data_IF_551183524433
#
_entry.id   IF_551183524433
#
_cell.length_a   1.000
_cell.length_b   1.000
_cell.length_c   1.000
_cell.angle_alpha   90.00
_cell.angle_beta   90.00
_cell.angle_gamma   90.00
#
_symmetry.space_group_name_H-M   'P 1'
#
loop_
_entity.id
_entity.type
_entity.pdbx_description
1 polymer ?
#
# COMPACT_ATOMS: atom_id res chain seq x y z
N UNK A 1 -7.60 -35.61 -5.34
CA UNK A 1 -6.47 -35.18 -4.64
C UNK A 1 -6.20 -34.77 -3.54
N UNK A 2 -5.05 -34.63 -2.65
CA UNK A 2 -5.08 -34.31 -1.63
C UNK A 2 -4.40 -32.98 -1.20
N UNK A 3 -5.01 -31.87 -0.78
CA UNK A 3 -4.19 -30.93 -0.52
C UNK A 3 -3.86 -30.58 1.15
N UNK A 4 -2.84 -30.44 1.49
CA UNK A 4 -2.19 -30.30 2.68
C UNK A 4 -1.62 -28.96 2.76
N UNK A 5 -2.11 -27.61 3.57
CA UNK A 5 -1.70 -26.21 4.19
C UNK A 5 -0.73 -26.54 5.34
N UNK A 6 0.33 -25.55 4.93
CA UNK A 6 1.62 -26.12 6.01
C UNK A 6 1.65 -25.70 7.72
N UNK A 7 2.59 -25.83 7.91
CA UNK A 7 2.79 -26.25 9.22
C UNK A 7 2.37 -25.22 10.15
N UNK A 8 1.25 -25.67 11.27
CA UNK A 8 1.11 -24.87 12.31
C UNK A 8 1.20 -25.67 13.67
N UNK A 9 2.53 -25.66 14.51
CA UNK A 9 3.26 -26.76 15.57
C UNK A 9 1.98 -27.26 16.62
N UNK A 10 0.61 -26.97 16.56
CA UNK A 10 -0.05 -27.62 18.01
C UNK A 10 -1.31 -27.68 17.28
N UNK A 11 -1.79 -27.65 15.48
CA UNK A 11 -3.22 -27.80 15.32
C UNK A 11 -3.00 -29.36 14.58
N UNK A 12 -4.29 -30.15 14.49
CA UNK A 12 -4.40 -31.35 13.87
C UNK A 12 -4.24 -30.39 12.17
N UNK A 13 -3.42 -31.78 11.18
CA UNK A 13 -3.22 -31.36 9.48
C UNK A 13 -4.54 -31.61 8.98
N UNK A 14 -5.25 -30.38 8.55
CA UNK A 14 -6.67 -30.18 7.87
C UNK A 14 -6.16 -30.75 6.65
N UNK A 15 -6.71 -32.24 6.18
CA UNK A 15 -7.13 -32.43 5.08
C UNK A 15 -8.50 -32.01 4.20
N UNK A 16 -8.43 -32.08 3.17
CA UNK A 16 -9.73 -31.97 2.16
C UNK A 16 -9.43 -32.71 1.01
N UNK A 17 -10.44 -33.69 0.39
CA UNK A 17 -10.56 -34.61 -0.40
C UNK A 17 -12.00 -33.83 -0.99
N UNK A 18 -11.38 -33.85 -2.50
CA UNK A 18 -12.19 -33.12 -3.76
C UNK A 18 -12.15 -34.10 -4.73
N UNK A 19 -12.79 -33.56 -5.76
CA UNK A 19 -12.48 -34.27 -7.52
C UNK A 19 -11.61 -33.01 -8.26
N UNK A 20 -11.67 -32.12 -7.98
CA UNK A 20 -11.00 -31.22 -8.36
C UNK A 20 -10.68 -30.09 -7.35
N UNK A 21 -9.45 -29.17 -7.63
CA UNK A 21 -8.71 -28.12 -6.91
C UNK A 21 -8.83 -27.15 -7.87
N UNK A 22 -8.81 -25.95 -7.48
CA UNK A 22 -8.73 -24.67 -8.40
C UNK A 22 -7.75 -23.80 -7.55
N UNK A 23 -6.26 -24.03 -8.06
CA UNK A 23 -4.95 -22.79 -7.47
C UNK A 23 -5.63 -21.41 -8.40
N UNK A 24 -5.46 -20.51 -7.42
CA UNK A 24 -5.85 -18.90 -7.68
C UNK A 24 -4.72 -18.86 -7.04
N UNK A 25 -3.41 -19.01 -6.92
CA UNK A 25 -2.35 -18.21 -5.91
C UNK A 25 -1.71 -17.20 -6.61
N UNK A 26 -1.62 -16.48 -6.05
CA UNK A 26 -0.62 -14.83 -6.63
C UNK A 26 0.48 -15.60 -7.26
N UNK A 27 1.27 -15.28 -8.56
CA UNK A 27 2.23 -15.54 -9.26
C UNK A 27 3.20 -15.29 -8.19
N UNK A 28 3.65 -14.14 -7.18
CA UNK A 28 4.44 -14.47 -6.40
C UNK A 28 4.41 -15.83 -5.21
N UNK A 29 3.83 -15.89 -4.63
CA UNK A 29 3.71 -17.80 -3.77
C UNK A 29 4.22 -18.70 -4.76
N UNK A 30 3.64 -18.56 -6.19
CA UNK A 30 4.16 -19.50 -7.15
C UNK A 30 5.54 -19.47 -6.97
N UNK A 31 6.20 -18.81 -7.95
CA UNK A 31 7.59 -18.38 -7.75
C UNK A 31 8.39 -18.79 -6.41
N UNK A 32 7.46 -18.39 -5.37
CA UNK A 32 8.58 -18.83 -4.22
C UNK A 32 8.44 -20.15 -3.71
N UNK A 33 7.07 -20.83 -4.09
CA UNK A 33 6.84 -22.46 -3.72
C UNK A 33 7.99 -23.34 -4.82
N UNK A 34 8.09 -22.80 -6.07
CA UNK A 34 9.19 -23.30 -6.69
C UNK A 34 10.30 -23.16 -6.70
N UNK A 35 10.99 -22.12 -5.88
CA UNK A 35 12.39 -21.69 -5.33
C UNK A 35 12.68 -21.16 -6.69
N UNK A 36 12.38 -19.98 -7.73
CA UNK A 36 12.47 -19.27 -8.65
C UNK A 36 12.21 -17.70 -8.27
N UNK A 37 11.99 -17.53 -7.14
CA UNK A 37 11.67 -16.09 -6.99
C UNK A 37 12.66 -14.90 -6.53
N UNK A 38 12.68 -13.59 -7.32
CA UNK A 38 13.82 -12.85 -7.24
C UNK A 38 14.21 -12.82 -5.28
N UNK A 39 13.41 -13.30 -4.49
CA UNK A 39 14.10 -12.70 -3.19
C UNK A 39 13.70 -13.94 -2.70
N UNK A 40 14.42 -14.76 -3.28
CA UNK A 40 14.00 -16.21 -2.57
C UNK A 40 14.70 -16.23 -0.97
N UNK A 41 16.01 -15.82 -1.09
CA UNK A 41 16.89 -15.78 0.34
C UNK A 41 16.05 -15.00 1.54
N UNK A 42 15.21 -13.64 1.09
CA UNK A 42 14.46 -13.33 2.11
C UNK A 42 13.40 -14.25 3.00
N UNK A 43 12.61 -15.03 1.71
CA UNK A 43 11.82 -15.41 1.96
C UNK A 43 12.19 -17.07 2.70
N UNK A 44 13.05 -17.38 2.56
CA UNK A 44 13.41 -18.95 3.03
C UNK A 44 13.79 -18.39 4.80
N UNK A 45 14.32 -17.13 4.79
CA UNK A 45 14.61 -16.94 6.47
C UNK A 45 13.48 -16.11 6.82
N UNK A 46 12.32 -16.36 6.04
CA UNK A 46 10.85 -15.56 6.97
C UNK A 46 10.11 -16.87 7.14
N UNK A 47 9.71 -16.85 8.43
CA UNK A 47 8.79 -18.29 9.06
C UNK A 47 7.38 -17.96 8.77
N UNK A 48 6.78 -16.59 8.40
CA UNK A 48 5.89 -16.41 7.96
C UNK A 48 5.10 -16.29 6.40
N UNK A 49 6.46 -16.53 6.09
CA UNK A 49 6.61 -16.68 4.35
C UNK A 49 6.87 -17.62 4.02
N UNK A 50 7.19 -18.57 4.59
CA UNK A 50 7.23 -20.04 4.53
C UNK A 50 6.47 -20.60 4.91
N UNK A 51 5.25 -20.11 5.85
CA UNK A 51 3.56 -20.89 6.03
C UNK A 51 3.08 -20.92 4.71
N UNK A 52 3.06 -19.62 3.48
CA UNK A 52 2.00 -19.30 2.39
C UNK A 52 2.63 -19.77 1.97
N UNK A 53 4.09 -20.77 1.48
CA UNK A 53 3.78 -21.56 0.24
C UNK A 53 3.03 -22.86 -0.27
N UNK A 54 3.50 -23.58 -0.76
CA UNK A 54 2.51 -24.95 -1.36
C UNK A 54 3.63 -25.80 -2.31
N UNK A 55 3.14 -27.58 -1.78
CA UNK A 55 3.40 -28.42 -2.75
C UNK A 55 2.87 -28.89 -3.69
N UNK A 56 3.25 -28.60 -5.00
CA UNK A 56 2.56 -29.56 -5.72
C UNK A 56 2.95 -31.02 -5.97
N UNK A 57 1.91 -32.37 -5.29
CA UNK A 57 2.18 -33.50 -5.98
C UNK A 57 1.31 -34.34 -6.93
N UNK A 58 1.67 -35.12 -7.47
CA UNK A 58 2.94 -34.88 -8.14
C UNK A 58 3.08 -33.02 -8.69
N UNK A 59 4.82 -33.42 -8.91
CA UNK A 59 5.08 -31.88 -9.23
C UNK A 59 4.74 -31.05 -10.40
N UNK A 60 4.23 -29.62 -10.24
CA UNK A 60 4.26 -29.11 -11.89
C UNK A 60 4.91 -29.54 -13.06
N UNK A 61 4.86 -29.76 -14.21
CA UNK A 61 5.34 -30.21 -15.40
C UNK A 61 6.49 -28.69 -15.73
N UNK A 62 7.23 -29.59 -16.16
CA UNK A 62 8.17 -28.63 -16.59
C UNK A 62 8.20 -27.19 -17.41
N UNK A 63 7.28 -27.13 -18.45
CA UNK A 63 6.89 -26.16 -19.15
C UNK A 63 6.07 -24.85 -18.34
N UNK A 64 5.27 -25.54 -17.28
CA UNK A 64 4.16 -24.85 -16.20
C UNK A 64 5.10 -23.79 -15.54
N UNK A 65 6.47 -24.16 -14.82
CA UNK A 65 7.49 -24.34 -14.33
C UNK A 65 8.26 -22.70 -14.78
N UNK A 66 8.96 -23.63 -16.20
CA UNK A 66 9.60 -22.38 -17.01
C UNK A 66 8.69 -21.39 -17.25
N UNK A 67 6.90 -21.27 -17.50
CA UNK A 67 6.72 -20.25 -17.87
C UNK A 67 6.47 -19.41 -16.45
N UNK A 68 6.41 -20.12 -15.28
CA UNK A 68 6.05 -19.20 -13.92
C UNK A 68 7.56 -18.26 -13.65
N UNK A 69 8.62 -19.07 -14.28
CA UNK A 69 10.11 -18.28 -13.66
C UNK A 69 10.24 -17.36 -14.73
N UNK A 70 9.85 -17.40 -15.87
CA UNK A 70 9.59 -16.08 -16.88
C UNK A 70 9.00 -15.10 -16.41
N UNK A 71 7.79 -15.20 -15.89
CA UNK A 71 6.65 -13.65 -15.61
C UNK A 71 7.25 -12.89 -14.97
N UNK A 72 7.48 -11.41 -14.97
CA UNK A 72 7.87 -11.06 -13.86
C UNK A 72 6.43 -10.39 -13.27
N UNK A 73 6.89 -10.20 -12.28
CA UNK A 73 5.88 -9.65 -10.83
C UNK A 73 6.24 -8.16 -10.61
N UNK A 74 5.32 -6.90 -10.93
CA UNK A 74 5.42 -5.98 -10.61
C UNK A 74 4.99 -5.65 -9.33
N UNK A 75 5.40 -4.41 -8.88
CA UNK A 75 5.19 -4.45 -7.42
C UNK A 75 4.36 -2.69 -7.53
N UNK A 76 3.54 -2.15 -6.88
CA UNK A 76 2.92 -0.89 -7.11
C UNK A 76 2.12 -0.51 -5.76
N UNK A 77 3.20 0.12 -4.81
CA UNK A 77 2.92 0.68 -3.29
C UNK A 77 1.59 2.08 -3.51
N UNK A 78 1.25 2.03 -2.11
CA UNK A 78 0.57 2.62 -2.14
C UNK A 78 0.42 3.66 -0.90
N UNK A 79 0.51 4.83 -0.58
CA UNK A 79 0.68 5.70 1.21
C UNK A 79 -0.85 6.38 0.64
N UNK A 80 -1.48 5.81 1.95
CA UNK A 80 -2.80 6.54 1.95
C UNK A 80 -2.43 7.63 3.37
N UNK A 81 -3.05 8.84 3.30
CA UNK A 81 -3.06 9.80 4.34
C UNK A 81 -4.55 10.39 4.31
N UNK A 82 -5.09 10.56 5.86
CA UNK A 82 -5.67 11.10 5.83
C UNK A 82 -5.98 12.42 6.90
N UNK A 83 -6.36 13.48 6.05
CA UNK A 83 -6.36 14.43 6.90
C UNK A 83 -7.66 15.34 7.15
N UNK A 84 -7.17 16.02 8.42
CA UNK A 84 -8.76 17.09 8.81
C UNK A 84 -9.60 17.69 7.64
N UNK A 85 -10.70 17.43 7.45
CA UNK A 85 -11.46 18.07 6.81
C UNK A 85 -11.43 19.69 6.91
N UNK A 86 -12.08 20.00 8.66
CA UNK A 86 -12.43 21.46 9.08
C UNK A 86 -11.26 22.20 9.41
N UNK A 87 -10.61 23.32 9.62
CA UNK A 87 -10.02 23.67 10.58
C UNK A 87 -10.37 23.81 12.37
N UNK A 88 -9.35 23.21 13.16
CA UNK A 88 -9.75 23.05 14.42
C UNK A 88 -10.17 21.56 15.14
N UNK A 89 -9.87 20.39 14.29
CA UNK A 89 -10.34 19.65 14.85
C UNK A 89 -9.36 19.25 16.25
N UNK A 90 -8.87 19.87 17.08
CA UNK A 90 -8.60 19.27 18.35
C UNK A 90 -9.16 18.73 19.15
N UNK A 91 -8.80 17.58 19.77
CA UNK A 91 -9.61 16.98 20.81
C UNK A 91 -9.72 17.83 21.97
N UNK A 92 -10.75 18.85 21.57
CA UNK A 92 -10.90 20.03 22.88
C UNK A 92 -12.40 19.38 23.43
N UNK A 93 -12.15 18.39 24.58
CA UNK A 93 -13.41 18.42 25.68
C UNK A 93 -13.62 20.00 26.03
N UNK A 94 -15.07 19.99 26.48
CA UNK A 94 -15.98 21.28 26.23
C UNK A 94 -15.80 22.31 24.90
N UNK A 95 -17.13 22.45 24.54
CA UNK A 95 -17.98 23.59 24.39
C UNK A 95 -18.21 24.11 22.65
N UNK A 96 -18.62 23.88 22.04
CA UNK A 96 -19.37 24.90 20.94
C UNK A 96 -18.60 25.65 20.15
N UNK A 97 -17.90 25.20 19.08
CA UNK A 97 -18.05 25.88 18.09
C UNK A 97 -17.58 25.11 16.87
N UNK A 98 -19.06 24.53 16.51
CA UNK A 98 -19.51 23.59 15.27
C UNK A 98 -19.00 24.95 13.91
N UNK A 99 -18.50 26.08 14.02
CA UNK A 99 -18.35 26.85 12.55
C UNK A 99 -16.22 26.48 12.39
N UNK A 100 -16.68 25.02 12.58
CA UNK A 100 -14.95 25.00 11.42
C UNK A 100 -14.80 24.85 10.12
N UNK A 101 -14.69 26.19 9.72
CA UNK A 101 -14.35 26.67 8.13
C UNK A 101 -13.38 24.96 7.70
N UNK A 102 -13.92 24.80 6.32
CA UNK A 102 -13.48 23.83 5.32
C UNK A 102 -12.14 24.39 5.26
N UNK A 103 -10.85 23.27 5.32
CA UNK A 103 -9.85 23.83 4.78
C UNK A 103 -9.56 24.25 3.17
N UNK A 104 -8.74 24.96 3.09
CA UNK A 104 -8.76 25.81 1.79
C UNK A 104 -8.25 25.12 0.70
N UNK A 105 -7.38 24.11 1.41
CA UNK A 105 -7.01 22.86 0.34
C UNK A 105 -8.11 21.52 0.00
N UNK A 106 -9.16 21.55 0.56
CA UNK A 106 -10.15 20.87 0.46
C UNK A 106 -11.35 21.88 -0.21
N UNK A 107 -12.04 22.79 0.49
CA UNK A 107 -12.59 24.25 -0.99
C UNK A 107 -12.35 24.15 -1.91
N UNK A 108 -10.90 24.07 -2.39
CA UNK A 108 -10.11 24.29 -3.60
C UNK A 108 -10.01 23.06 -4.54
N UNK A 109 -8.99 22.07 -3.57
CA UNK A 109 -9.38 20.54 -4.27
C UNK A 109 -10.08 19.09 -3.91
N UNK A 110 -11.06 19.70 -3.11
CA UNK A 110 -11.78 18.85 -2.42
C UNK A 110 -12.76 17.89 -3.78
N UNK A 111 -12.86 18.69 -4.83
CA UNK A 111 -13.85 17.68 -5.88
C UNK A 111 -12.86 17.45 -7.14
N UNK A 112 -11.63 17.42 -7.11
CA UNK A 112 -10.63 16.93 -7.84
C UNK A 112 -10.10 15.37 -7.70
N UNK A 113 -10.57 15.03 -8.54
CA UNK A 113 -10.20 13.18 -8.37
C UNK A 113 -8.88 12.82 -8.63
N UNK A 114 -8.13 13.32 -9.62
CA UNK A 114 -6.73 13.26 -9.55
C UNK A 114 -6.01 14.45 -9.78
N UNK A 115 -4.49 14.15 -8.89
CA UNK A 115 -3.56 15.19 -8.21
C UNK A 115 -2.52 14.56 -9.55
N UNK A 116 -2.03 15.58 -10.50
CA UNK A 116 -1.05 15.25 -11.07
C UNK A 116 0.33 15.32 -10.10
N UNK A 117 1.32 14.93 -10.05
CA UNK A 117 2.68 15.16 -9.55
C UNK A 117 3.60 16.56 -10.68
N UNK A 118 4.20 17.53 -10.51
CA UNK A 118 4.60 18.42 -10.94
C UNK A 118 5.83 17.76 -11.44
N UNK A 119 6.74 17.01 -10.32
CA UNK A 119 7.82 16.43 -10.34
C UNK A 119 7.88 15.00 -11.91
N UNK A 120 8.72 15.01 -12.66
CA UNK A 120 8.63 14.55 -13.76
C UNK A 120 9.56 12.96 -13.46
N UNK A 121 10.54 13.15 -12.93
CA UNK A 121 11.55 12.25 -11.88
C UNK A 121 10.64 11.35 -10.80
N UNK A 122 9.64 11.84 -10.27
CA UNK A 122 8.76 11.34 -9.01
C UNK A 122 7.43 10.44 -9.38
N UNK A 123 7.86 9.30 -9.24
CA UNK A 123 6.55 8.13 -9.73
C UNK A 123 5.56 8.10 -9.08
N UNK A 124 5.17 9.42 -8.47
CA UNK A 124 3.71 9.14 -8.17
C UNK A 124 2.38 9.76 -8.76
N UNK A 125 1.06 9.59 -8.65
CA UNK A 125 0.00 9.71 -8.96
C UNK A 125 -0.74 9.68 -7.48
N UNK A 126 -1.33 10.99 -7.39
CA UNK A 126 -2.53 11.24 -6.25
C UNK A 126 -3.63 10.95 -6.68
N UNK A 127 -4.57 10.04 -6.01
CA UNK A 127 -6.08 10.00 -6.05
C UNK A 127 -6.87 10.73 -5.17
N UNK A 128 -7.55 11.56 -5.37
CA UNK A 128 -8.12 11.91 -4.06
C UNK A 128 -9.40 11.32 -3.93
N UNK A 129 -9.50 11.13 -2.48
CA UNK A 129 -10.59 9.82 -2.00
C UNK A 129 -12.09 10.33 -1.36
N UNK A 130 -11.38 11.69 -1.30
CA UNK A 130 -12.76 12.62 -0.48
C UNK A 130 -13.85 12.79 -1.44
N UNK A 131 -13.70 12.93 -2.56
CA UNK A 131 -14.96 13.06 -3.48
C UNK A 131 -15.70 11.86 -3.61
N UNK A 132 -15.38 10.60 -3.41
CA UNK A 132 -15.45 9.24 -3.21
C UNK A 132 -15.84 8.70 -2.03
N UNK A 133 -16.07 9.70 -0.98
CA UNK A 133 -17.14 9.38 0.29
C UNK A 133 -15.80 9.24 1.23
N UNK A 134 -14.45 9.08 0.97
CA UNK A 134 -13.16 8.55 1.92
C UNK A 134 -12.85 10.22 2.44
N UNK A 135 -13.65 10.88 3.28
CA UNK A 135 -13.37 12.17 3.64
C UNK A 135 -12.28 12.55 4.05
N UNK A 136 -11.56 13.52 3.69
CA UNK A 136 -10.03 14.26 4.06
C UNK A 136 -9.07 13.13 3.50
N UNK A 137 -8.95 11.97 2.85
CA UNK A 137 -8.35 11.20 2.20
C UNK A 137 -8.09 11.22 0.93
N UNK A 138 -6.15 10.96 0.95
CA UNK A 138 -5.35 10.93 -0.23
C UNK A 138 -5.19 9.71 -0.81
N UNK A 139 -4.96 8.74 -1.81
CA UNK A 139 -4.22 7.78 -2.02
C UNK A 139 -3.07 8.15 -3.29
N UNK A 140 -2.01 7.66 -2.05
CA UNK A 140 -0.93 7.92 -3.43
C UNK A 140 -0.16 7.28 -3.87
N UNK A 141 -0.39 6.74 -5.34
CA UNK A 141 -0.18 5.88 -5.88
C UNK A 141 1.41 5.85 -6.00
N UNK A 142 2.49 4.71 -5.81
CA UNK A 142 3.53 4.54 -6.10
C UNK A 142 4.49 3.89 -6.69
N UNK A 143 5.06 4.19 -7.47
CA UNK A 143 5.18 3.32 -9.13
C UNK A 143 6.49 2.90 -9.04
N UNK A 144 7.05 1.78 -9.48
CA UNK A 144 8.51 1.51 -9.87
C UNK A 144 9.50 2.33 -10.39
N UNK A 145 10.65 2.50 -9.87
CA UNK A 145 11.79 1.70 -9.23
C UNK A 145 11.20 2.21 -7.56
N UNK A 146 10.70 3.28 -7.34
CA UNK A 146 10.37 3.75 -5.64
C UNK A 146 9.34 2.72 -4.90
N UNK A 147 8.53 1.75 -5.56
CA UNK A 147 7.40 1.25 -4.67
C UNK A 147 8.64 -0.27 -4.38
N UNK A 148 9.53 -0.50 -4.79
CA UNK A 148 10.24 -1.60 -4.24
C UNK A 148 10.94 -1.38 -3.06
N UNK A 149 11.02 -1.34 -1.82
CA UNK A 149 11.03 -1.33 -0.62
C UNK A 149 11.75 0.76 -0.43
N UNK A 150 10.63 0.99 -0.72
CA UNK A 150 10.64 2.34 -0.22
C UNK A 150 12.15 2.93 -0.32
N UNK A 151 13.11 2.45 -1.69
CA UNK A 151 15.11 2.94 -1.25
C UNK A 151 15.35 3.13 0.17
N UNK A 152 14.75 1.34 1.05
CA UNK A 152 15.22 1.04 1.91
C UNK A 152 14.80 2.12 3.02
N UNK A 153 13.41 3.06 3.33
CA UNK A 153 13.03 3.67 4.04
C UNK A 153 12.11 3.26 4.94
N UNK A 154 11.89 4.00 6.06
CA UNK A 154 10.72 3.25 7.06
C UNK A 154 9.54 3.75 6.00
N UNK A 155 8.28 3.53 7.00
CA UNK A 155 6.66 4.08 6.88
C UNK A 155 6.88 5.42 6.67
N UNK A 156 7.42 5.99 8.04
CA UNK A 156 7.90 7.48 8.58
C UNK A 156 8.57 8.32 7.93
N UNK A 157 9.53 7.82 7.37
CA UNK A 157 10.08 8.60 6.66
C UNK A 157 9.81 8.56 4.90
N UNK A 158 8.74 7.44 4.69
CA UNK A 158 8.40 7.42 3.00
C UNK A 158 6.75 8.75 3.67
N UNK A 159 6.23 8.20 3.97
CA UNK A 159 4.98 9.68 4.82
C UNK A 159 6.03 11.17 4.89
N UNK A 160 6.83 11.29 5.26
CA UNK A 160 7.53 12.37 5.62
C UNK A 160 7.64 13.23 4.40
N UNK A 161 8.30 12.54 3.44
CA UNK A 161 8.56 12.73 1.52
C UNK A 161 7.35 12.98 0.67
N UNK A 162 6.35 12.43 1.24
CA UNK A 162 5.43 12.43 0.34
C UNK A 162 4.55 13.56 0.94
N UNK A 163 4.77 14.05 2.44
CA UNK A 163 4.15 15.45 2.91
C UNK A 163 4.73 16.50 2.50
N UNK A 164 6.52 16.44 2.25
CA UNK A 164 6.89 17.23 2.06
C UNK A 164 6.65 17.77 0.07
N UNK A 165 6.64 16.99 -0.69
CA UNK A 165 6.13 16.66 -2.15
C UNK A 165 4.65 17.50 -2.09
N UNK A 166 3.89 16.64 -1.55
CA UNK A 166 2.61 17.55 -1.07
C UNK A 166 2.88 19.32 -0.97
N UNK A 167 3.29 19.30 0.16
CA UNK A 167 3.78 20.88 0.66
C UNK A 167 4.02 22.26 -0.51
N UNK A 168 5.24 20.75 -1.39
CA UNK A 168 5.67 21.88 -2.54
C UNK A 168 4.58 21.66 -3.43
N UNK A 169 3.63 21.12 -3.67
CA UNK A 169 2.93 21.35 -4.92
C UNK A 169 1.70 22.29 -4.25
N UNK A 170 1.38 22.25 -3.18
CA UNK A 170 -0.31 22.80 -2.81
C UNK A 170 0.42 24.39 -2.05
N UNK A 171 1.89 24.82 -2.07
CA UNK A 171 2.58 26.08 -1.54
C UNK A 171 1.71 27.65 -1.73
N UNK A 172 1.19 27.27 -3.03
CA UNK A 172 0.74 28.74 -3.26
C UNK A 172 -0.61 28.65 -2.70
N UNK A 173 -1.33 27.71 -1.63
CA UNK A 173 -2.56 27.71 -0.99
C UNK A 173 -1.99 28.85 0.42
N UNK A 174 -0.72 29.06 0.78
CA UNK A 174 -0.52 29.73 1.65
C UNK A 174 -0.65 31.42 1.62
N UNK A 175 -1.11 31.85 0.82
CA UNK A 175 -1.53 33.21 0.64
C UNK A 175 -3.47 33.31 0.91
N UNK A 176 -3.81 31.47 1.19
CA UNK A 176 -5.29 31.67 2.21
C UNK A 176 -4.80 31.51 3.60
N UNK A 177 -3.61 31.71 4.09
CA UNK A 177 -3.55 30.79 5.27
C UNK A 177 -2.46 31.93 5.95
N UNK A 178 -2.80 31.93 7.70
CA UNK A 178 -2.03 32.70 8.71
C UNK A 178 -0.69 32.38 8.67
N UNK A 179 0.44 33.41 8.82
CA UNK A 179 1.93 33.00 8.65
C UNK A 179 1.88 31.82 10.28
N UNK A 180 2.97 31.09 9.09
CA UNK A 180 3.19 29.71 10.18
C UNK A 180 2.30 28.97 9.98
N UNK A 181 1.25 28.79 9.45
CA UNK A 181 0.31 27.95 9.14
C UNK A 181 0.55 26.35 8.13
N UNK A 182 0.82 25.58 8.46
CA UNK A 182 0.72 24.52 7.38
C UNK A 182 -0.03 24.76 6.29
N UNK A 183 0.58 24.20 5.46
CA UNK A 183 -0.06 24.56 3.81
C UNK A 183 -1.18 22.98 4.05
N UNK A 184 -0.74 22.06 4.26
CA UNK A 184 -1.72 20.98 4.66
C UNK A 184 -2.68 21.00 5.66
N UNK A 185 -4.07 20.03 5.68
CA UNK A 185 -4.19 20.40 6.61
C UNK A 185 -4.04 19.48 7.39
N UNK A 186 -4.17 19.17 8.77
CA UNK A 186 -3.50 18.16 9.64
C UNK A 186 -3.79 16.45 9.64
N UNK A 187 -2.67 16.43 9.61
CA UNK A 187 -2.82 14.91 9.01
C UNK A 187 -3.34 14.34 10.52
N UNK A 188 -4.43 12.98 10.14
CA UNK A 188 -5.23 12.45 10.98
C UNK A 188 -4.06 10.98 11.17
N UNK A 189 -4.44 9.95 10.67
CA UNK A 189 -3.44 9.31 9.81
C UNK A 189 -3.23 8.58 8.97
N UNK A 190 -2.12 7.74 8.99
CA UNK A 190 -1.57 7.18 7.34
C UNK A 190 -1.44 5.66 7.45
N UNK A 191 -1.17 4.75 6.19
CA UNK A 191 -1.04 3.97 5.84
C UNK A 191 0.13 3.58 4.70
N UNK A 192 1.08 3.11 4.75
CA UNK A 192 2.02 2.38 3.53
C UNK A 192 1.60 0.72 3.72
N UNK A 193 1.92 0.89 2.28
CA UNK A 193 1.36 -0.72 1.85
C UNK A 193 3.00 -1.71 1.18
N UNK A 194 3.43 -2.83 1.42
CA UNK A 194 4.65 -3.23 1.13
C UNK A 194 3.94 -4.20 0.65
N UNK A 195 3.73 -4.39 -0.62
CA UNK A 195 3.46 -5.61 -1.55
C UNK A 195 4.72 -6.24 -2.04
N UNK A 196 5.92 -5.79 -2.26
CA UNK A 196 6.90 -6.48 -2.22
C UNK A 196 7.29 -6.98 -1.39
N UNK A 197 7.04 -6.95 0.06
CA UNK A 197 7.66 -8.03 1.55
C UNK A 197 6.29 -8.69 1.78
N UNK A 198 5.18 -8.61 1.67
CA UNK A 198 3.88 -9.55 2.08
C UNK A 198 3.97 -10.69 1.32
N UNK A 199 3.74 -11.89 1.18
CA UNK A 199 3.66 -12.78 0.60
C UNK A 199 2.37 -13.56 -0.05
N UNK A 200 1.89 -13.12 0.50
CA UNK A 200 -0.01 -13.21 0.12
C UNK A 200 -0.33 -12.05 -0.79
N UNK A 201 0.27 -11.24 -1.14
CA UNK A 201 0.22 -9.95 -2.15
C UNK A 201 0.43 -10.24 -3.86
#
# INVERSE_FOLDING_TARGET
>A
MEVTLADDATAPKKVYRCRYVVAALPLGVLQASLKCHSRQHQIDQSDTLQRSLVRFDPPLSAAKRASIGRLGMGTHGKIFLRFAATRGGGHTDHGSDESGHEHPFWREYGSRVNIATTKADYPMQILNLHPYGRSGTLCVHVYPPLSIGYNGKDDKQVVDDCLDVLRAMFKHLQQHLGEGVDVLPRLLDWKVTHWDTEPEA
#
